data_IF_710194433562
#
_entry.id   IF_710194433562
#
_cell.length_a   1.000
_cell.length_b   1.000
_cell.length_c   1.000
_cell.angle_alpha   90.00
_cell.angle_beta   90.00
_cell.angle_gamma   90.00
#
_symmetry.space_group_name_H-M   'P 1'
#
loop_
_entity.id
_entity.type
_entity.pdbx_description
1 polymer ?
#
# COMPACT_ATOMS: atom_id res chain seq x y z
N UNK A 1 10.64 12.96 11.44
CA UNK A 1 9.94 11.98 11.30
C UNK A 1 9.26 11.30 12.46
N UNK A 2 9.43 11.25 13.86
CA UNK A 2 8.76 11.06 15.19
C UNK A 2 7.40 11.50 15.27
N UNK A 3 7.71 12.61 14.74
CA UNK A 3 6.69 13.95 15.03
C UNK A 3 5.17 13.65 13.60
N UNK A 4 6.17 13.21 12.83
CA UNK A 4 5.30 12.84 11.79
C UNK A 4 4.30 11.91 11.64
N UNK A 5 4.94 10.34 12.22
CA UNK A 5 4.72 9.46 12.58
C UNK A 5 3.12 9.36 13.41
N UNK A 6 3.42 10.23 14.89
CA UNK A 6 2.45 10.57 15.65
C UNK A 6 1.11 11.14 15.29
N UNK A 7 1.75 12.57 14.66
CA UNK A 7 0.45 13.03 13.83
C UNK A 7 -0.17 11.80 12.97
N UNK A 8 0.02 11.53 11.56
CA UNK A 8 -0.16 10.27 11.10
C UNK A 8 -1.28 9.61 11.81
N UNK A 9 -0.63 8.95 13.04
CA UNK A 9 -1.47 7.80 14.23
C UNK A 9 -2.68 8.39 14.44
N UNK A 10 -2.73 9.95 15.10
CA UNK A 10 -3.97 10.95 15.96
C UNK A 10 -4.87 10.64 14.79
N UNK A 11 -4.32 10.97 13.18
CA UNK A 11 -5.40 11.31 12.03
C UNK A 11 -5.76 10.09 11.69
N UNK A 12 -5.48 9.15 11.55
CA UNK A 12 -6.04 7.64 11.38
C UNK A 12 -6.68 6.89 12.47
N UNK A 13 -6.37 7.47 13.51
CA UNK A 13 -7.48 7.00 14.70
C UNK A 13 -9.22 7.91 14.70
N UNK A 14 -8.40 9.43 14.33
CA UNK A 14 -9.73 10.81 14.72
C UNK A 14 -10.85 9.83 13.51
N UNK A 15 -10.12 9.58 11.77
CA UNK A 15 -10.84 9.80 10.84
C UNK A 15 -11.29 8.48 10.24
N UNK A 16 -10.25 7.54 10.14
CA UNK A 16 -10.22 6.43 9.49
C UNK A 16 -10.80 4.94 10.95
N UNK A 17 -10.58 5.19 12.33
CA UNK A 17 -10.34 4.34 13.08
C UNK A 17 -12.25 4.41 13.08
N UNK A 18 -13.01 3.12 13.65
CA UNK A 18 -13.97 3.31 14.54
C UNK A 18 -14.00 1.83 15.33
N UNK A 19 -14.05 1.84 16.67
CA UNK A 19 -14.30 0.38 17.32
C UNK A 19 -16.02 0.54 17.57
N UNK A 20 -16.11 -0.87 17.35
CA UNK A 20 -17.49 -1.16 17.81
C UNK A 20 -18.36 -2.38 17.39
N UNK A 21 -19.23 -2.88 17.17
CA UNK A 21 -19.47 -4.13 16.71
C UNK A 21 -19.88 -3.91 15.13
N UNK A 22 -19.06 -4.44 14.14
CA UNK A 22 -19.25 -4.60 13.16
C UNK A 22 -19.41 -6.09 12.12
N UNK A 23 -20.35 -5.81 11.46
CA UNK A 23 -19.92 -7.27 10.75
C UNK A 23 -19.81 -7.29 9.03
N UNK A 24 -18.13 -7.55 9.62
CA UNK A 24 -17.69 -8.16 7.68
C UNK A 24 -18.26 -8.34 6.70
N UNK A 25 -17.71 -7.73 5.53
CA UNK A 25 -18.10 -8.47 3.79
C UNK A 25 -18.69 -10.04 4.13
N UNK A 26 -17.34 -10.75 5.23
CA UNK A 26 -17.43 -12.31 4.96
C UNK A 26 -18.01 -12.84 6.12
N UNK A 27 -19.19 -12.01 6.58
CA UNK A 27 -19.94 -12.47 7.62
C UNK A 27 -19.55 -12.48 9.13
N UNK A 28 -18.17 -12.35 9.47
CA UNK A 28 -17.30 -12.54 10.69
C UNK A 28 -17.93 -11.08 11.12
N UNK A 29 -18.16 -11.14 12.79
CA UNK A 29 -17.75 -9.79 13.70
C UNK A 29 -16.45 -9.30 14.28
N UNK A 30 -16.33 -8.24 14.24
CA UNK A 30 -15.36 -7.47 14.54
C UNK A 30 -15.24 -6.39 14.61
N UNK A 31 -14.59 -6.07 16.42
CA UNK A 31 -14.59 -5.29 16.97
C UNK A 31 -14.09 -3.65 16.74
N UNK A 32 -13.56 -3.74 15.61
CA UNK A 32 -12.48 -2.99 14.67
C UNK A 32 -13.12 -2.42 13.57
N UNK A 33 -13.38 -1.25 12.97
CA UNK A 33 -13.57 -1.11 11.35
C UNK A 33 -12.57 0.29 10.96
N UNK A 34 -11.91 -0.48 10.35
CA UNK A 34 -10.76 0.62 9.51
C UNK A 34 -11.12 0.79 8.14
N UNK A 35 -11.20 2.39 7.68
CA UNK A 35 -11.34 3.00 5.96
C UNK A 35 -10.04 3.69 5.80
N UNK A 36 -8.96 3.27 5.63
CA UNK A 36 -7.49 4.32 5.92
C UNK A 36 -8.14 5.06 4.16
N UNK A 37 -8.65 5.05 3.37
CA UNK A 37 -9.02 5.73 2.47
C UNK A 37 -9.29 7.30 2.67
N UNK A 38 -9.83 7.87 4.19
CA UNK A 38 -10.33 8.62 4.49
C UNK A 38 -8.94 9.20 5.00
N UNK A 39 -8.31 9.16 5.49
CA UNK A 39 -6.92 9.63 5.58
C UNK A 39 -6.01 9.94 4.37
N UNK A 40 -5.81 8.52 3.65
CA UNK A 40 -5.09 8.77 2.58
C UNK A 40 -5.78 9.95 1.12
N UNK A 41 -7.11 10.07 1.10
CA UNK A 41 -7.56 11.13 0.41
C UNK A 41 -7.45 12.46 1.32
N UNK A 42 -7.47 12.45 2.66
CA UNK A 42 -7.40 13.99 3.20
C UNK A 42 -5.47 14.44 3.21
N UNK A 43 -5.45 16.01 2.48
CA UNK A 43 -4.49 16.40 2.13
C UNK A 43 -3.09 16.37 2.72
N UNK A 44 -3.54 16.38 4.25
CA UNK A 44 -2.66 16.33 5.26
C UNK A 44 -2.29 14.99 5.71
N UNK A 45 -3.17 14.37 5.34
CA UNK A 45 -2.81 12.60 5.22
C UNK A 45 -2.28 12.21 4.30
N UNK A 46 -2.65 12.21 3.38
CA UNK A 46 -1.66 12.22 1.89
C UNK A 46 -0.39 12.81 2.02
N UNK A 47 -0.16 13.57 2.49
CA UNK A 47 1.24 14.18 2.62
C UNK A 47 1.74 13.63 3.73
N UNK A 48 1.43 13.50 4.82
CA UNK A 48 2.31 12.51 5.68
C UNK A 48 2.31 10.70 5.37
N UNK A 49 1.41 10.51 4.61
CA UNK A 49 1.85 9.03 4.33
C UNK A 49 2.88 9.00 3.18
N UNK A 50 2.85 10.44 2.30
CA UNK A 50 3.92 9.86 1.32
C UNK A 50 5.04 9.99 1.70
N UNK A 51 5.69 11.09 2.90
CA UNK A 51 6.91 11.05 3.47
C UNK A 51 7.42 9.82 4.09
N UNK A 52 6.10 9.39 5.07
CA UNK A 52 6.59 8.29 5.74
C UNK A 52 6.86 7.08 5.32
N UNK A 53 5.70 6.59 4.24
CA UNK A 53 6.50 5.80 3.07
C UNK A 53 7.54 5.81 2.33
N UNK A 54 7.43 6.88 1.61
CA UNK A 54 9.19 7.17 1.24
C UNK A 54 10.25 6.65 1.68
N UNK A 55 10.17 7.16 2.90
CA UNK A 55 11.02 7.00 4.16
C UNK A 55 11.34 5.54 4.07
N UNK A 56 10.53 4.91 4.70
CA UNK A 56 10.35 3.44 4.75
C UNK A 56 11.14 2.76 2.99
N UNK A 57 10.01 2.65 1.94
CA UNK A 57 10.48 2.14 1.04
C UNK A 57 12.06 2.79 0.50
N UNK A 58 12.36 4.09 0.81
CA UNK A 58 14.14 4.06 0.43
C UNK A 58 15.11 3.49 1.37
N UNK A 59 14.62 3.49 2.89
CA UNK A 59 15.73 2.48 2.87
C UNK A 59 15.47 1.18 2.92
N UNK A 60 14.86 0.45 2.84
CA UNK A 60 14.70 -0.62 1.84
C UNK A 60 15.16 -1.42 0.55
N UNK A 61 15.17 0.30 0.27
CA UNK A 61 15.67 0.07 -1.10
C UNK A 61 17.31 0.10 -1.20
N UNK A 62 17.98 1.34 -0.54
CA UNK A 62 19.15 1.35 0.07
C UNK A 62 19.93 -0.18 0.74
N UNK A 63 19.24 -0.10 1.77
CA UNK A 63 19.50 -1.96 2.96
C UNK A 63 20.39 -2.91 2.06
N UNK A 64 18.78 -3.15 1.15
CA UNK A 64 19.11 -3.92 -0.09
C UNK A 64 19.74 -4.14 -1.59
N UNK A 65 20.30 -3.16 -1.65
CA UNK A 65 21.03 -2.05 -3.32
C UNK A 65 19.83 -2.66 -4.14
N UNK A 66 18.12 -2.55 -4.19
CA UNK A 66 17.40 -2.65 -5.05
C UNK A 66 17.36 -1.97 -6.36
N UNK A 67 17.02 -1.90 -7.41
CA UNK A 67 16.50 -1.28 -8.39
C UNK A 67 15.32 -1.30 -8.25
N UNK A 68 13.98 -0.36 -7.81
CA UNK A 68 12.73 -0.44 -8.24
C UNK A 68 12.68 0.98 -9.54
N UNK A 69 11.91 0.42 -9.89
CA UNK A 69 11.03 1.60 -11.09
C UNK A 69 9.53 2.26 -11.00
N UNK A 70 9.12 1.24 -10.33
CA UNK A 70 7.48 1.61 -10.13
C UNK A 70 6.51 0.92 -8.84
N UNK A 71 5.56 1.73 -7.95
CA UNK A 71 4.97 1.52 -7.31
C UNK A 71 3.66 1.84 -7.21
N UNK A 72 2.72 0.68 -6.82
CA UNK A 72 1.42 0.72 -7.43
C UNK A 72 0.69 -0.47 -6.91
N UNK A 73 -1.15 -0.69 -6.58
CA UNK A 73 -1.49 -1.57 -6.30
C UNK A 73 -2.67 -1.96 -6.86
N UNK A 74 -3.58 -2.62 -5.55
CA UNK A 74 -5.48 -2.52 -5.94
C UNK A 74 -5.89 -1.18 -6.07
N UNK A 75 -6.85 -0.89 -7.03
CA UNK A 75 -8.02 0.28 -7.06
C UNK A 75 -8.56 -0.13 -5.92
N UNK A 76 -9.09 0.90 -5.16
CA UNK A 76 -8.85 1.82 -5.19
C UNK A 76 -7.85 2.43 -3.53
N UNK A 77 -7.72 1.15 -2.96
CA UNK A 77 -7.12 1.62 -1.47
C UNK A 77 -5.86 2.10 -1.66
N UNK A 78 -4.93 1.16 -2.76
CA UNK A 78 -3.86 1.58 -2.98
C UNK A 78 -3.34 3.34 -3.80
N UNK A 79 -4.27 3.35 -4.34
CA UNK A 79 -3.94 4.71 -5.38
C UNK A 79 -3.93 5.80 -4.88
N UNK A 80 -4.10 6.67 -3.93
CA UNK A 80 -3.77 7.68 -2.98
C UNK A 80 -2.44 7.55 -2.33
N UNK A 81 -2.29 6.21 -1.39
CA UNK A 81 -1.23 5.56 -1.21
C UNK A 81 0.17 5.96 -2.07
N UNK A 82 0.24 5.33 -3.12
CA UNK A 82 1.34 4.90 -4.07
C UNK A 82 1.48 6.43 -5.05
N UNK A 83 0.22 7.45 -5.06
CA UNK A 83 0.44 9.05 -5.77
C UNK A 83 1.50 9.05 -4.54
N UNK A 84 1.02 9.79 -3.54
CA UNK A 84 1.67 9.89 -2.28
C UNK A 84 3.33 9.72 -2.11
N UNK A 85 3.46 8.23 -2.38
CA UNK A 85 4.66 7.77 -2.01
C UNK A 85 5.92 8.58 -3.37
N UNK A 86 5.06 8.16 -4.48
CA UNK A 86 5.86 8.63 -5.51
C UNK A 86 5.92 10.12 -6.11
N UNK A 87 5.15 10.79 -5.05
CA UNK A 87 5.15 12.31 -5.03
C UNK A 87 5.94 12.85 -4.14
N UNK A 88 6.45 12.17 -3.29
CA UNK A 88 7.34 12.30 -2.29
C UNK A 88 8.39 11.79 -2.25
N UNK A 89 8.61 10.53 -3.29
CA UNK A 89 9.77 10.60 -3.94
C UNK A 89 10.53 11.04 -5.14
N UNK A 90 9.68 12.13 -5.88
CA UNK A 90 10.02 13.17 -6.73
C UNK A 90 10.49 14.22 -6.10
N UNK A 91 10.33 14.49 -5.29
CA UNK A 91 10.18 16.09 -4.98
C UNK A 91 11.54 16.01 -3.59
N UNK A 92 11.96 14.81 -3.30
CA UNK A 92 12.97 14.79 -2.11
C UNK A 92 14.19 13.97 -2.43
N UNK A 93 14.20 13.05 -3.86
CA UNK A 93 15.10 12.28 -4.41
C UNK A 93 14.86 12.23 -5.84
N UNK A 94 14.46 13.10 -6.39
CA UNK A 94 14.29 12.89 -8.39
C UNK A 94 15.09 12.04 -8.77
N UNK A 95 16.22 11.67 -8.78
CA UNK A 95 17.04 10.51 -9.32
C UNK A 95 16.52 9.04 -9.32
N UNK A 96 16.14 9.22 -8.44
CA UNK A 96 15.16 7.68 -7.43
C UNK A 96 13.40 7.78 -7.32
N UNK A 97 12.80 8.71 -8.59
CA UNK A 97 11.21 8.76 -8.40
C UNK A 97 10.71 7.95 -8.70
N UNK A 98 10.02 7.04 -8.03
CA UNK A 98 9.07 5.83 -8.40
C UNK A 98 8.13 6.36 -9.61
N UNK A 99 8.02 5.79 -10.53
CA UNK A 99 6.59 5.65 -11.55
C UNK A 99 5.05 5.22 -10.29
N UNK A 100 4.30 5.71 -11.20
CA UNK A 100 3.24 5.04 -10.33
C UNK A 100 1.77 4.28 -11.22
N UNK A 101 1.34 3.42 -10.67
CA UNK A 101 0.25 2.22 -11.50
C UNK A 101 -0.69 1.90 -10.72
N UNK A 102 -1.97 1.53 -11.26
CA UNK A 102 -2.88 0.82 -10.62
C UNK A 102 -3.15 -0.08 -10.89
N UNK A 103 -3.43 -0.99 -10.23
CA UNK A 103 -3.59 -2.58 -10.83
C UNK A 103 -5.82 -2.48 -10.50
N UNK A 104 -6.55 -2.59 -11.82
CA UNK A 104 -7.76 -3.09 -11.41
C UNK A 104 -8.59 -4.29 -11.42
N UNK A 105 -9.80 -4.23 -10.40
CA UNK A 105 -9.77 -5.44 -9.84
C UNK A 105 -10.27 -6.45 -11.14
N UNK A 106 -10.81 -5.88 -12.34
CA UNK A 106 -11.04 -6.70 -13.04
C UNK A 106 -10.36 -6.53 -14.56
N UNK A 107 -10.04 -7.13 -15.31
CA UNK A 107 -9.53 -6.56 -16.81
C UNK A 107 -10.61 -5.74 -17.87
N UNK A 108 -9.58 -4.46 -18.46
CA UNK A 108 -10.74 -4.14 -19.48
C UNK A 108 -11.84 -5.16 -20.17
N UNK A 109 -12.71 -4.98 -20.18
CA UNK A 109 -13.35 -5.53 -21.28
C UNK A 109 -13.70 -5.32 -22.49
N UNK A 110 -12.64 -4.32 -22.99
CA UNK A 110 -12.29 -3.91 -24.50
C UNK A 110 -10.98 -3.25 -24.72
N UNK A 111 -10.70 -3.81 -25.96
CA UNK A 111 -9.23 -3.40 -26.16
C UNK A 111 -8.13 -4.79 -25.43
N UNK A 112 -6.78 -4.34 -25.18
CA UNK A 112 -5.91 -5.66 -25.15
C UNK A 112 -6.08 -6.06 -23.39
N UNK A 113 -7.31 -5.77 -22.60
CA UNK A 113 -7.48 -6.60 -21.98
C UNK A 113 -6.58 -6.41 -20.52
N UNK A 114 -6.11 -5.54 -20.41
CA UNK A 114 -4.99 -4.70 -19.57
C UNK A 114 -5.44 -4.50 -18.29
N UNK A 115 -4.95 -5.30 -17.25
CA UNK A 115 -5.27 -5.06 -15.80
C UNK A 115 -4.59 -4.03 -14.98
N UNK A 116 -3.66 -3.08 -15.75
CA UNK A 116 -2.39 -2.49 -14.87
C UNK A 116 -2.74 -1.22 -15.62
N UNK A 117 -2.79 -0.10 -15.51
CA UNK A 117 -2.88 1.49 -15.75
C UNK A 117 -1.63 2.17 -15.28
N UNK A 118 -1.57 2.99 -15.92
CA UNK A 118 -0.47 4.46 -15.46
C UNK A 118 0.98 3.81 -16.01
N UNK A 119 2.06 4.10 -15.04
CA UNK A 119 3.70 3.80 -15.49
C UNK A 119 4.12 3.01 -15.29
N UNK A 120 3.62 1.68 -15.72
CA UNK A 120 3.88 0.43 -15.42
C UNK A 120 4.40 -0.12 -16.79
N UNK A 121 5.37 -0.81 -17.26
CA UNK A 121 6.09 -1.51 -18.05
C UNK A 121 6.35 -3.02 -17.31
N UNK A 122 6.29 -3.92 -18.37
CA UNK A 122 6.76 -5.64 -18.01
C UNK A 122 8.79 -5.88 -18.26
N UNK A 123 8.84 -6.23 -17.19
CA UNK A 123 10.23 -6.25 -16.88
C UNK A 123 10.79 -5.64 -15.82
N UNK A 124 10.21 -4.65 -15.40
CA UNK A 124 9.98 -3.59 -14.16
C UNK A 124 10.29 -4.70 -12.83
N UNK A 125 11.17 -3.94 -11.86
CA UNK A 125 11.13 -4.30 -10.23
C UNK A 125 10.26 -3.44 -9.48
N UNK A 126 9.12 -3.80 -9.13
CA UNK A 126 7.94 -2.86 -8.46
C UNK A 126 7.59 -2.94 -7.15
N UNK A 127 7.39 -1.94 -6.56
CA UNK A 127 6.70 -2.35 -4.69
C UNK A 127 5.03 -2.50 -5.02
N UNK A 128 4.65 -3.37 -4.46
CA UNK A 128 3.17 -3.08 -4.21
C UNK A 128 2.44 -2.80 -3.16
N UNK A 129 1.15 -1.74 -2.89
CA UNK A 129 0.83 -1.12 -1.71
C UNK A 129 -0.58 -1.75 -1.80
N UNK A 130 -1.16 -1.56 -0.45
CA UNK A 130 -2.41 -1.86 0.11
C UNK A 130 -2.41 -0.90 1.02
N UNK A 131 -3.57 -0.25 1.02
CA UNK A 131 -4.52 0.30 2.88
C UNK A 131 -4.29 -0.07 3.87
N UNK A 132 -5.17 -1.16 3.89
CA UNK A 132 -5.40 -2.40 5.02
C UNK A 132 -5.46 -3.61 4.93
N UNK A 133 -4.35 -3.96 5.24
CA UNK A 133 -4.36 -5.57 4.88
C UNK A 133 -4.86 -7.03 6.01
N UNK A 134 -5.69 -6.94 5.98
CA UNK A 134 -6.73 -8.56 6.75
C UNK A 134 -6.16 -10.15 6.52
N UNK A 135 -6.73 -10.27 5.38
CA UNK A 135 -5.96 -11.66 5.14
C UNK A 135 -5.47 -11.30 4.09
N UNK A 136 -4.66 -10.44 3.28
CA UNK A 136 -4.02 -10.12 2.32
C UNK A 136 -4.52 -10.55 0.74
N UNK A 137 -5.61 -10.88 0.80
CA UNK A 137 -6.41 -11.88 -0.39
C UNK A 137 -5.98 -10.46 -1.50
N UNK A 138 -6.47 -8.84 -1.30
CA UNK A 138 -6.27 -7.75 -2.23
C UNK A 138 -4.85 -7.31 -2.87
N UNK A 139 -3.99 -7.89 -1.94
CA UNK A 139 -2.99 -7.75 -2.36
C UNK A 139 -2.13 -9.07 -2.91
N UNK A 140 -3.14 -9.93 -2.72
CA UNK A 140 -2.04 -10.73 -3.22
C UNK A 140 -2.49 -11.21 -5.22
N UNK A 141 -3.81 -10.69 -5.13
CA UNK A 141 -3.92 -10.66 -6.27
C UNK A 141 -3.82 -9.46 -7.12
N UNK A 142 -3.47 -8.34 -6.35
CA UNK A 142 -2.53 -7.50 -7.42
C UNK A 142 -1.25 -7.89 -7.30
N UNK A 143 -0.31 -8.46 -6.68
CA UNK A 143 0.79 -9.49 -6.92
C UNK A 143 1.07 -10.56 -7.99
N UNK A 144 -0.70 -11.20 -8.43
CA UNK A 144 -0.56 -12.17 -9.22
C UNK A 144 -1.08 -11.34 -10.80
N UNK A 145 -1.35 -10.12 -10.93
CA UNK A 145 -1.80 -9.39 -11.74
C UNK A 145 -0.43 -8.54 -12.34
N UNK A 146 0.63 -8.29 -11.30
CA UNK A 146 1.63 -7.40 -11.77
C UNK A 146 2.53 -8.89 -12.54
N UNK A 147 2.69 -9.96 -11.62
CA UNK A 147 3.37 -10.99 -12.68
C UNK A 147 3.34 -11.48 -13.54
N UNK A 148 1.69 -11.32 -14.11
CA UNK A 148 0.69 -12.28 -15.12
C UNK A 148 1.60 -11.18 -16.29
N UNK A 149 1.33 -10.00 -15.73
CA UNK A 149 1.60 -8.38 -16.69
C UNK A 149 3.67 -8.46 -17.08
N UNK A 150 3.98 -9.35 -16.59
CA UNK A 150 5.54 -9.44 -16.46
C UNK A 150 7.06 -8.81 -15.52
N UNK A 151 5.79 -7.99 -14.58
CA UNK A 151 6.51 -7.11 -13.16
C UNK A 151 7.26 -8.11 -12.38
N UNK A 152 8.24 -7.50 -11.74
CA UNK A 152 8.94 -9.02 -10.45
C UNK A 152 8.63 -7.46 -9.49
N UNK A 153 7.63 -7.70 -8.46
CA UNK A 153 7.20 -7.41 -6.95
C UNK A 153 8.47 -8.03 -5.97
N UNK A 154 9.32 -6.65 -5.54
CA UNK A 154 9.89 -7.27 -4.28
C UNK A 154 9.94 -6.93 -3.10
N UNK A 155 8.58 -5.85 -2.88
CA UNK A 155 7.99 -5.61 -1.04
C UNK A 155 7.01 -5.63 -1.76
N UNK A 156 6.30 -5.79 -0.45
CA UNK A 156 4.92 -4.90 -0.13
C UNK A 156 5.10 -3.70 1.02
N UNK A 157 4.43 -2.27 0.62
CA UNK A 157 4.10 -1.93 1.64
C UNK A 157 2.81 -1.13 1.98
N UNK A 158 2.27 -1.70 3.42
CA UNK A 158 0.89 -0.77 3.91
C UNK A 158 0.58 -0.11 4.89
N UNK A 159 0.10 0.45 4.55
CA UNK A 159 -0.46 1.63 5.22
C UNK A 159 -0.80 1.09 6.71
N UNK A 160 -1.98 -0.34 6.96
CA UNK A 160 -2.29 -0.49 8.24
C UNK A 160 -2.26 -2.28 8.06
N UNK A 161 -1.35 -2.82 9.12
CA UNK A 161 -1.78 -4.24 9.06
C UNK A 161 -2.41 -4.53 10.06
N UNK A 162 -3.96 -5.40 9.92
CA UNK A 162 -5.13 -5.55 11.20
C UNK A 162 -4.14 -7.03 12.00
N UNK A 163 -2.93 -7.36 11.52
CA UNK A 163 -2.45 -8.66 12.25
C UNK A 163 -3.21 -9.97 12.36
N UNK A 164 -4.16 -9.72 10.86
CA UNK A 164 -5.21 -10.84 10.95
C UNK A 164 -4.69 -12.29 9.89
N UNK A 165 -3.26 -12.23 9.81
CA UNK A 165 -2.73 -12.79 9.27
C UNK A 165 -2.58 -13.16 7.53
N UNK A 166 -2.70 -11.48 6.88
CA UNK A 166 -2.67 -11.21 5.42
C UNK A 166 -1.04 -10.82 5.33
N UNK A 167 -0.21 -10.09 6.32
CA UNK A 167 1.02 -10.57 6.50
C UNK A 167 1.75 -11.42 6.24
N UNK A 168 1.32 -12.95 7.23
CA UNK A 168 2.19 -13.98 6.82
C UNK A 168 1.57 -14.76 4.92
N UNK A 169 0.48 -14.68 4.80
CA UNK A 169 0.50 -15.18 3.76
C UNK A 169 0.85 -14.43 2.44
N UNK A 170 1.34 -12.98 2.48
CA UNK A 170 1.83 -12.69 1.48
C UNK A 170 3.70 -12.63 1.46
N UNK A 171 3.86 -13.17 2.59
CA UNK A 171 5.31 -13.30 3.22
C UNK A 171 5.85 -14.73 2.75
N UNK A 172 4.62 -15.99 2.63
CA UNK A 172 4.91 -16.94 2.39
C UNK A 172 4.90 -17.41 0.36
N UNK A 173 4.80 -16.00 -0.24
CA UNK A 173 5.43 -15.68 -1.46
C UNK A 173 6.69 -15.37 -1.99
N UNK A 174 7.36 -15.38 -0.67
CA UNK A 174 8.61 -14.77 -0.56
C UNK A 174 8.62 -12.85 -0.53
N UNK A 175 7.54 -12.35 -0.51
CA UNK A 175 7.32 -10.84 -0.87
C UNK A 175 7.45 -10.13 0.83
N UNK A 176 8.47 -9.55 1.49
CA UNK A 176 8.60 -8.80 2.49
C UNK A 176 7.25 -7.53 2.53
N UNK A 177 6.75 -7.64 3.39
CA UNK A 177 5.41 -6.68 3.59
C UNK A 177 6.29 -5.94 4.80
N UNK A 178 5.81 -4.47 4.47
CA UNK A 178 6.39 -3.38 5.45
C UNK A 178 5.06 -2.60 6.03
N UNK A 179 4.82 -2.50 7.34
CA UNK A 179 3.67 -1.85 7.56
C UNK A 179 4.13 -0.45 8.39
N UNK A 180 3.63 0.30 7.92
CA UNK A 180 3.53 1.79 8.26
C UNK A 180 3.17 1.69 9.63
N UNK A 181 1.96 0.66 9.76
CA UNK A 181 1.26 0.71 11.27
C UNK A 181 0.65 -0.92 11.34
N UNK A 182 1.07 -1.04 12.63
CA UNK A 182 0.56 -2.47 13.00
C UNK A 182 -1.00 -2.45 13.52
N UNK A 183 -1.93 -2.87 13.70
CA UNK A 183 -3.70 -2.60 14.81
C UNK A 183 -2.86 -2.58 15.93
N UNK A 184 -1.93 -3.24 16.64
CA UNK A 184 -1.06 -2.88 17.82
C UNK A 184 -0.54 -1.29 18.01
N UNK A 185 0.24 -1.11 17.05
CA UNK A 185 1.54 -0.01 17.18
C UNK A 185 -0.09 1.47 17.19
N UNK A 186 -0.87 0.80 16.23
CA UNK A 186 -2.05 2.40 15.70
C UNK A 186 -3.06 2.15 17.34
N UNK A 187 -3.12 1.50 17.95
CA UNK A 187 -4.61 1.23 19.25
C UNK A 187 -3.60 1.42 20.65
N UNK A 188 -2.52 1.38 20.29
CA UNK A 188 -1.59 1.80 22.01
C UNK A 188 -1.48 3.67 22.17
#
# INVERSE_FOLDING_TARGET
MLQTTANLKALLLKKSVRTGTFTLASGKQSDLYIDCRVTAMDPFGAAMIGDLGWHAVRSKIHSEKLSIQAIGGMTLGADPISLAIGMASARQNPDEALQVFTVRKEPKGHGAGKQIEGNFAPGQNVIVVDDVITTGGSTLKAIDAIEREGGHVKFAIVLVDREEGGRQAIEARGIHVIPLFTRGTLLD
#
